data_IF_556307184056
#
_entry.id   IF_556307184056
#
_cell.length_a   1.000
_cell.length_b   1.000
_cell.length_c   1.000
_cell.angle_alpha   90.00
_cell.angle_beta   90.00
_cell.angle_gamma   90.00
#
_symmetry.space_group_name_H-M   'P 1'
#
loop_
_entity.id
_entity.type
_entity.pdbx_description
1 polymer ?
#
# COMPACT_ATOMS: atom_id res chain seq x y z
N UNK A 1 -23.55 2.01 -23.07
CA UNK A 1 -23.32 1.07 -22.18
C UNK A 1 -22.05 1.44 -21.15
N UNK A 2 -20.75 1.35 -21.54
CA UNK A 2 -19.68 1.81 -21.36
C UNK A 2 -19.69 2.95 -20.37
N UNK A 3 -20.34 4.23 -20.59
CA UNK A 3 -20.50 5.52 -19.93
C UNK A 3 -21.01 4.99 -18.25
N UNK A 4 -22.03 4.10 -17.74
CA UNK A 4 -22.40 3.54 -17.02
C UNK A 4 -21.70 2.48 -16.16
N UNK A 5 -21.13 1.66 -16.79
CA UNK A 5 -20.41 0.79 -15.59
C UNK A 5 -19.14 1.67 -15.16
N UNK A 6 -18.23 2.64 -16.14
CA UNK A 6 -16.91 3.27 -15.77
C UNK A 6 -17.69 4.08 -14.37
N UNK A 7 -19.05 4.26 -14.62
CA UNK A 7 -19.81 5.48 -13.24
C UNK A 7 -19.50 4.42 -11.76
N UNK A 8 -19.88 2.81 -11.99
CA UNK A 8 -19.76 2.45 -10.53
C UNK A 8 -18.02 2.18 -10.60
N UNK A 9 -17.45 2.14 -10.86
CA UNK A 9 -15.93 2.28 -10.69
C UNK A 9 -15.77 3.66 -10.23
N UNK A 10 -16.61 4.44 -10.52
CA UNK A 10 -16.55 5.99 -10.39
C UNK A 10 -16.87 5.82 -8.35
N UNK A 11 -18.24 5.63 -7.98
CA UNK A 11 -18.55 5.48 -7.01
C UNK A 11 -18.13 5.07 -5.30
N UNK A 12 -16.92 4.51 -5.76
CA UNK A 12 -15.72 4.07 -4.87
C UNK A 12 -15.06 5.26 -4.77
N UNK A 13 -15.14 5.93 -6.10
CA UNK A 13 -14.02 7.53 -5.95
C UNK A 13 -14.83 8.57 -6.25
N UNK A 14 -15.97 8.84 -6.35
CA UNK A 14 -16.43 9.92 -6.48
C UNK A 14 -17.12 11.17 -5.98
N UNK A 15 -16.42 11.25 -4.56
CA UNK A 15 -16.44 12.37 -3.83
C UNK A 15 -14.71 13.11 -3.48
N UNK A 16 -13.88 12.90 -4.50
CA UNK A 16 -12.81 14.04 -4.33
C UNK A 16 -13.08 14.92 -5.36
N UNK A 17 -12.75 16.49 -4.47
CA UNK A 17 -12.81 17.45 -5.86
C UNK A 17 -11.73 17.62 -6.55
N UNK A 18 -12.07 17.70 -7.88
CA UNK A 18 -11.74 17.88 -9.08
C UNK A 18 -10.73 19.23 -8.90
N UNK A 19 -9.34 18.90 -8.63
CA UNK A 19 -8.57 19.96 -9.03
C UNK A 19 -8.02 20.02 -10.75
N UNK A 20 -9.14 20.25 -11.36
CA UNK A 20 -8.21 20.40 -12.96
C UNK A 20 -7.07 21.38 -12.82
N UNK A 21 -5.47 20.48 -12.84
CA UNK A 21 -4.51 20.79 -13.51
C UNK A 21 -4.42 20.51 -15.15
N UNK A 22 -4.59 21.85 -15.85
CA UNK A 22 -4.97 21.58 -17.52
C UNK A 22 -4.11 21.35 -18.10
N UNK A 23 -4.36 19.77 -18.94
CA UNK A 23 -3.39 19.57 -20.02
C UNK A 23 -4.36 18.70 -20.96
N UNK A 24 -4.25 18.76 -22.08
CA UNK A 24 -4.59 18.26 -23.35
C UNK A 24 -5.43 17.62 -23.20
N UNK A 25 -7.06 17.29 -23.66
CA UNK A 25 -7.75 16.76 -23.81
C UNK A 25 -7.45 15.42 -24.52
N UNK A 26 -7.44 14.69 -24.39
CA UNK A 26 -7.08 13.08 -25.02
C UNK A 26 -8.09 12.35 -24.21
N UNK A 27 -8.94 11.61 -25.69
CA UNK A 27 -10.12 10.86 -25.20
C UNK A 27 -10.27 9.85 -24.54
N UNK A 28 -9.01 9.49 -23.81
CA UNK A 28 -9.18 8.29 -23.06
C UNK A 28 -10.00 8.64 -21.18
N UNK A 29 -10.72 7.38 -20.98
CA UNK A 29 -11.20 7.51 -19.63
C UNK A 29 -10.02 7.08 -18.73
N UNK A 30 -9.43 8.01 -18.32
CA UNK A 30 -8.73 7.78 -17.27
C UNK A 30 -8.66 8.91 -15.96
N UNK A 31 -8.45 7.82 -14.40
CA UNK A 31 -8.81 8.10 -13.46
C UNK A 31 -7.17 8.17 -12.75
N UNK A 32 -6.81 8.97 -12.14
CA UNK A 32 -5.85 8.90 -10.83
C UNK A 32 -6.00 9.14 -9.82
N UNK A 33 -5.48 8.09 -8.69
CA UNK A 33 -6.26 8.41 -7.31
C UNK A 33 -4.43 8.69 -6.89
N UNK A 34 -4.52 10.09 -6.26
CA UNK A 34 -3.47 10.32 -5.76
C UNK A 34 -3.20 10.36 -4.40
N UNK A 35 -2.34 10.17 -3.48
CA UNK A 35 -1.31 10.02 -2.50
C UNK A 35 -1.93 10.75 -1.61
N UNK A 36 -2.17 12.10 -1.78
CA UNK A 36 -2.65 13.42 -1.22
C UNK A 36 -3.78 13.46 -0.13
N UNK A 37 -4.34 11.77 -0.14
CA UNK A 37 -5.33 11.36 1.16
C UNK A 37 -4.69 11.69 2.34
N UNK A 38 -5.32 12.26 3.55
CA UNK A 38 -4.58 11.84 4.64
C UNK A 38 -4.80 10.79 5.02
N UNK A 39 -4.25 10.61 6.51
CA UNK A 39 -4.05 9.36 7.39
C UNK A 39 -5.14 9.73 8.58
N UNK A 40 -5.68 8.67 8.42
CA UNK A 40 -6.68 8.86 9.77
C UNK A 40 -5.98 8.75 11.36
N UNK A 41 -5.97 9.67 11.75
CA UNK A 41 -5.01 9.83 13.17
C UNK A 41 -6.06 9.81 14.15
N UNK A 42 -5.70 9.02 15.46
CA UNK A 42 -6.56 8.23 16.44
C UNK A 42 -6.24 9.57 17.35
N UNK A 43 -6.61 9.56 18.15
CA UNK A 43 -5.79 10.14 19.57
C UNK A 43 -4.57 9.10 20.34
N UNK A 44 -4.22 9.87 20.73
CA UNK A 44 -2.99 8.54 21.25
C UNK A 44 -3.01 8.18 22.72
N UNK A 45 -2.84 7.20 22.91
CA UNK A 45 -2.96 7.34 25.03
C UNK A 45 -1.46 7.71 25.40
N UNK A 46 -1.69 7.53 26.63
CA UNK A 46 -0.05 7.32 27.43
C UNK A 46 -0.06 5.94 27.13
N UNK A 47 1.29 5.74 26.23
CA UNK A 47 1.94 4.42 26.31
C UNK A 47 2.01 3.72 27.82
N UNK A 48 1.60 2.93 27.48
CA UNK A 48 1.56 1.40 29.04
C UNK A 48 2.78 0.33 28.86
N UNK A 49 3.54 0.66 29.23
CA UNK A 49 5.21 0.30 29.28
C UNK A 49 5.54 -0.40 30.52
N UNK A 50 6.75 -1.16 30.13
CA UNK A 50 7.14 -1.88 29.90
C UNK A 50 5.65 -2.53 29.09
N UNK A 51 5.39 -2.56 27.45
CA UNK A 51 4.84 -4.17 26.41
C UNK A 51 5.72 -5.28 26.22
N UNK A 52 4.84 -6.09 26.50
CA UNK A 52 5.82 -7.28 25.35
C UNK A 52 4.94 -8.08 24.68
N UNK A 53 5.12 -8.53 23.63
CA UNK A 53 4.29 -8.75 22.30
C UNK A 53 5.10 -9.41 21.66
N UNK A 54 4.82 -11.26 21.05
CA UNK A 54 5.85 -11.88 20.35
C UNK A 54 5.38 -11.68 18.85
N UNK A 55 6.33 -11.15 18.34
CA UNK A 55 6.30 -10.53 16.56
C UNK A 55 6.07 -11.50 15.17
N UNK A 56 6.35 -11.16 14.43
CA UNK A 56 6.06 -12.00 13.26
C UNK A 56 7.20 -13.08 12.80
N UNK A 57 8.12 -13.16 13.57
CA UNK A 57 9.30 -13.98 13.78
C UNK A 57 9.33 -14.79 15.07
N UNK A 58 8.26 -14.93 15.52
CA UNK A 58 7.85 -16.15 17.16
C UNK A 58 8.82 -15.73 17.65
N UNK A 59 9.12 -14.22 17.88
CA UNK A 59 10.50 -13.50 18.95
C UNK A 59 9.13 -12.97 19.65
N UNK A 60 9.69 -13.27 21.09
CA UNK A 60 9.13 -12.43 22.40
C UNK A 60 10.20 -11.15 22.00
N UNK A 61 9.04 -10.05 22.10
CA UNK A 61 9.83 -8.43 21.87
C UNK A 61 9.63 -7.83 22.95
N UNK A 62 9.99 -7.12 24.44
CA UNK A 62 9.43 -6.46 25.11
C UNK A 62 10.34 -5.00 24.76
N UNK A 63 8.93 -4.16 24.77
CA UNK A 63 9.52 -2.20 24.55
C UNK A 63 9.17 -1.41 25.80
N UNK A 64 10.19 -0.96 26.58
CA UNK A 64 10.10 -0.22 27.94
C UNK A 64 9.90 0.98 27.51
N UNK A 65 10.42 1.66 26.63
CA UNK A 65 10.00 3.13 25.74
C UNK A 65 9.90 3.05 24.37
N UNK A 66 9.08 4.11 23.94
CA UNK A 66 8.63 4.35 22.66
C UNK A 66 8.71 5.63 22.28
N UNK A 67 9.43 6.03 23.27
CA UNK A 67 10.00 7.69 23.06
C UNK A 67 10.60 8.07 21.60
N UNK A 68 11.22 7.39 21.37
CA UNK A 68 12.54 7.09 19.92
C UNK A 68 12.58 5.88 18.86
N UNK A 69 11.56 6.00 17.91
CA UNK A 69 10.97 5.46 16.96
C UNK A 69 11.76 5.26 15.81
N UNK A 70 11.87 3.93 15.52
CA UNK A 70 12.60 3.67 13.74
C UNK A 70 11.47 3.01 12.99
N UNK A 71 10.59 3.51 12.32
CA UNK A 71 10.31 2.82 11.16
C UNK A 71 10.24 2.51 9.58
N UNK A 72 10.31 0.99 9.30
CA UNK A 72 11.22 0.58 8.44
C UNK A 72 10.38 0.41 7.26
N UNK A 73 9.30 0.80 7.05
CA UNK A 73 8.65 0.41 5.63
C UNK A 73 7.78 1.60 5.95
N UNK A 74 7.01 1.89 4.65
CA UNK A 74 6.06 2.55 5.03
C UNK A 74 4.40 2.55 5.12
N UNK A 75 3.89 1.29 5.84
CA UNK A 75 2.36 1.17 6.16
C UNK A 75 3.04 0.98 7.62
N UNK A 76 3.74 0.68 8.33
CA UNK A 76 4.45 0.77 9.54
C UNK A 76 4.56 2.09 10.13
N UNK A 77 5.05 2.98 9.05
CA UNK A 77 5.33 4.62 9.29
C UNK A 77 3.83 4.76 9.63
N UNK A 78 2.53 5.09 8.61
CA UNK A 78 1.51 5.12 8.65
C UNK A 78 0.98 4.56 10.04
N UNK A 79 1.03 3.60 10.38
CA UNK A 79 0.50 3.41 11.31
C UNK A 79 0.41 3.45 12.57
N UNK A 80 2.20 3.80 12.83
CA UNK A 80 2.84 4.85 13.51
C UNK A 80 2.16 6.48 13.95
N UNK A 81 2.00 7.19 12.80
CA UNK A 81 1.34 8.22 12.60
C UNK A 81 0.18 8.13 13.13
N UNK A 82 -0.66 7.14 12.83
CA UNK A 82 -2.26 6.95 12.95
C UNK A 82 -2.77 6.97 14.42
N UNK A 83 -1.72 6.03 15.15
CA UNK A 83 -1.62 5.97 16.57
C UNK A 83 -1.42 7.27 17.45
N UNK A 84 -0.94 8.64 16.22
CA UNK A 84 -0.81 9.81 17.09
C UNK A 84 0.49 9.90 17.59
N UNK A 85 1.44 8.95 17.28
CA UNK A 85 2.71 8.78 17.69
C UNK A 85 3.70 9.26 16.86
N UNK A 86 3.64 10.26 15.20
CA UNK A 86 4.50 10.79 14.62
C UNK A 86 5.92 11.34 15.15
N UNK A 87 5.46 12.50 16.09
CA UNK A 87 6.47 12.61 16.49
C UNK A 87 7.59 12.27 17.59
N UNK A 88 7.35 10.83 17.50
CA UNK A 88 8.06 9.63 18.00
C UNK A 88 9.23 8.94 17.25
N UNK A 89 8.88 9.58 16.00
CA UNK A 89 9.48 8.59 14.82
C UNK A 89 10.90 9.62 14.55
N UNK A 90 11.98 8.41 14.51
CA UNK A 90 13.24 10.07 14.67
C UNK A 90 14.00 9.03 13.48
N UNK A 91 13.51 8.21 12.80
CA UNK A 91 14.35 7.44 11.57
C UNK A 91 13.42 6.58 11.11
N UNK A 92 13.57 6.31 9.53
CA UNK A 92 12.49 5.60 8.15
C UNK A 92 13.74 5.45 6.98
N UNK A 93 12.61 4.39 6.56
CA UNK A 93 12.84 3.45 5.55
C UNK A 93 13.65 4.49 4.75
N UNK A 94 14.20 3.93 3.23
CA UNK A 94 14.07 4.97 1.79
C UNK A 94 13.00 5.29 1.00
N UNK A 95 12.57 3.93 1.31
CA UNK A 95 11.38 3.58 0.63
C UNK A 95 9.80 4.74 1.00
N UNK A 96 9.61 5.10 2.32
CA UNK A 96 8.84 5.65 2.77
C UNK A 96 8.88 6.75 2.50
N UNK A 97 7.82 7.52 1.54
CA UNK A 97 7.27 8.86 1.18
C UNK A 97 6.60 9.77 1.77
N UNK A 98 5.92 9.55 2.65
CA UNK A 98 5.37 10.45 3.67
C UNK A 98 5.54 11.73 3.49
N UNK A 99 5.03 13.10 3.09
CA UNK A 99 5.62 14.07 3.67
C UNK A 99 5.70 14.47 5.00
N UNK A 100 5.03 13.67 5.61
CA UNK A 100 5.15 14.11 7.40
C UNK A 100 6.63 13.60 8.09
N UNK A 101 6.85 13.02 7.12
CA UNK A 101 8.43 12.42 7.79
C UNK A 101 9.68 12.66 6.59
N UNK A 102 9.42 13.71 5.78
CA UNK A 102 10.52 13.86 4.70
C UNK A 102 11.19 14.87 5.59
N UNK A 103 11.53 15.29 6.59
CA UNK A 103 12.73 15.67 7.16
C UNK A 103 13.11 14.83 8.10
N UNK A 104 12.31 13.53 8.43
CA UNK A 104 13.00 12.34 9.42
C UNK A 104 14.06 12.02 8.45
N UNK A 105 15.28 11.18 9.24
CA UNK A 105 16.58 11.12 8.76
C UNK A 105 16.44 9.48 8.27
N UNK A 106 16.79 9.10 7.02
CA UNK A 106 17.09 7.71 6.36
C UNK A 106 17.91 7.13 6.90
N UNK A 107 17.80 5.82 7.01
CA UNK A 107 18.49 4.74 7.50
C UNK A 107 18.59 3.70 6.93
N UNK A 108 18.31 3.33 5.67
CA UNK A 108 17.89 2.68 4.50
C UNK A 108 18.42 2.90 3.27
N UNK A 109 19.27 1.85 2.58
CA UNK A 109 19.15 1.84 1.17
C UNK A 109 18.07 0.82 0.38
N UNK A 110 17.35 1.78 -0.19
CA UNK A 110 16.04 1.11 -0.64
C UNK A 110 15.85 -0.07 0.50
N UNK A 111 15.53 -1.55 0.64
CA UNK A 111 15.02 -2.20 1.37
C UNK A 111 16.03 -2.58 2.58
N UNK A 112 17.60 -2.04 1.64
CA UNK A 112 18.75 -2.45 2.79
C UNK A 112 18.96 -2.03 3.87
N UNK A 113 18.28 -2.13 5.48
CA UNK A 113 18.61 -1.17 6.48
C UNK A 113 20.30 -1.32 6.60
N UNK A 114 20.87 -0.10 7.22
CA UNK A 114 21.86 0.09 8.03
C UNK A 114 21.56 0.20 9.03
N UNK A 115 22.33 -1.41 9.82
CA UNK A 115 22.22 -1.27 11.44
C UNK A 115 23.14 0.46 12.04
N UNK A 116 24.46 0.31 11.64
CA UNK A 116 24.73 1.91 11.98
C UNK A 116 24.30 2.99 12.12
N UNK A 117 23.52 3.17 10.87
CA UNK A 117 22.79 4.69 10.71
C UNK A 117 21.83 4.42 11.84
N UNK A 118 20.52 3.33 12.15
CA UNK A 118 19.82 3.38 12.94
C UNK A 118 20.42 3.11 14.48
N UNK A 119 21.83 2.39 14.55
CA UNK A 119 22.14 2.71 15.98
C UNK A 119 22.78 4.21 16.51
N UNK A 120 23.15 5.10 15.56
CA UNK A 120 23.54 6.23 15.48
C UNK A 120 22.44 7.51 16.28
N UNK A 121 20.98 7.12 16.07
CA UNK A 121 20.23 7.99 16.17
C UNK A 121 19.33 7.73 17.49
N UNK A 122 20.35 5.99 18.17
CA UNK A 122 20.05 5.93 19.46
C UNK A 122 18.74 5.64 19.87
N UNK A 123 17.77 4.71 19.02
CA UNK A 123 16.20 4.29 18.99
C UNK A 123 15.99 3.61 20.06
N UNK A 124 14.94 3.98 20.60
CA UNK A 124 14.54 2.94 21.80
C UNK A 124 13.42 1.82 21.68
N UNK A 125 13.22 1.55 20.38
CA UNK A 125 12.42 0.79 19.41
C UNK A 125 12.80 0.72 17.71
N UNK A 126 12.72 -0.19 17.26
CA UNK A 126 12.88 -0.21 15.72
C UNK A 126 11.45 -1.53 15.55
N UNK A 127 10.27 -0.82 14.11
CA UNK A 127 9.71 -1.35 14.02
C UNK A 127 9.85 -1.81 12.15
N UNK A 128 9.72 -3.02 11.93
CA UNK A 128 9.80 -3.39 10.13
C UNK A 128 8.69 -4.56 9.97
N UNK A 129 8.76 -4.90 8.58
CA UNK A 129 8.21 -6.38 8.60
C UNK A 129 8.84 -7.25 8.07
N UNK A 130 8.37 -8.34 7.91
CA UNK A 130 9.08 -9.81 7.50
C UNK A 130 10.13 -9.33 6.32
N UNK A 131 9.52 -8.21 5.32
CA UNK A 131 10.72 -8.28 4.34
C UNK A 131 11.48 -7.19 4.94
N UNK A 132 11.70 -6.96 6.04
CA UNK A 132 12.71 -5.75 6.32
C UNK A 132 14.11 -6.52 6.60
N UNK A 133 14.95 -6.21 6.19
CA UNK A 133 16.33 -6.58 5.60
C UNK A 133 17.46 -6.33 5.97
N UNK A 134 18.84 -6.94 5.66
CA UNK A 134 19.17 -7.73 5.79
C UNK A 134 19.15 -8.54 7.27
N UNK A 135 18.89 -9.66 6.84
CA UNK A 135 18.84 -10.34 8.61
C UNK A 135 19.92 -10.41 9.77
N UNK A 136 21.22 -9.72 8.99
CA UNK A 136 21.95 -9.66 9.58
C UNK A 136 22.35 -8.66 10.47
N UNK A 137 21.66 -7.25 9.75
CA UNK A 137 21.70 -6.01 10.24
C UNK A 137 20.08 -5.89 11.62
N UNK A 138 19.52 -6.81 11.54
CA UNK A 138 17.93 -7.02 12.22
C UNK A 138 18.80 -7.80 13.77
N UNK A 139 19.63 -8.57 13.66
CA UNK A 139 20.81 -9.22 14.63
C UNK A 139 21.49 -8.41 14.90
N UNK A 140 22.29 -7.53 14.60
CA UNK A 140 23.06 -6.52 14.88
C UNK A 140 22.12 -5.51 15.88
N UNK A 141 20.92 -5.25 15.68
CA UNK A 141 20.10 -4.14 16.13
C UNK A 141 19.85 -4.84 17.96
N UNK A 142 19.28 -6.07 17.47
CA UNK A 142 19.09 -7.17 18.86
C UNK A 142 20.44 -7.13 19.49
N UNK A 143 21.12 -7.44 19.07
CA UNK A 143 22.31 -8.06 19.73
C UNK A 143 23.25 -6.30 20.49
N UNK A 144 22.68 -5.38 19.99
CA UNK A 144 23.41 -4.15 21.03
C UNK A 144 21.82 -3.34 21.68
N UNK A 145 21.19 -4.28 22.35
CA UNK A 145 19.74 -4.36 22.72
C UNK A 145 18.37 -3.77 22.57
N UNK A 146 18.29 -3.35 21.19
CA UNK A 146 17.38 -2.50 20.54
C UNK A 146 16.13 -3.64 20.49
N UNK A 147 15.12 -3.41 21.03
CA UNK A 147 14.27 -4.09 20.75
C UNK A 147 13.88 -3.73 19.21
N UNK A 148 13.35 -4.76 18.52
CA UNK A 148 12.87 -4.97 16.80
C UNK A 148 12.27 -5.36 17.23
N UNK A 149 10.78 -5.03 16.53
CA UNK A 149 9.68 -5.82 16.20
C UNK A 149 9.21 -5.97 14.82
N UNK A 150 9.32 -7.08 14.38
CA UNK A 150 8.74 -7.78 12.81
C UNK A 150 6.89 -7.53 13.04
N UNK A 151 6.23 -6.72 12.63
CA UNK A 151 5.04 -6.44 11.97
C UNK A 151 4.81 -7.62 10.84
N UNK A 152 3.35 -8.33 11.10
CA UNK A 152 3.05 -9.51 9.81
C UNK A 152 3.05 -8.91 8.74
N UNK A 153 3.57 -9.54 7.40
CA UNK A 153 3.55 -8.92 6.39
C UNK A 153 1.78 -8.51 5.84
N UNK A 154 1.10 -7.81 5.30
CA UNK A 154 -0.59 -7.70 5.12
C UNK A 154 -0.81 -7.70 3.54
N UNK A 155 -1.21 -8.33 2.89
CA UNK A 155 -1.72 -8.17 1.26
C UNK A 155 -3.09 -8.18 0.92
N UNK A 156 -3.66 -8.31 2.08
CA UNK A 156 -5.17 -8.47 2.25
C UNK A 156 -5.61 -7.32 3.64
N UNK A 157 -6.97 -6.77 3.01
CA UNK A 157 -8.01 -5.92 3.60
C UNK A 157 -8.11 -6.35 4.92
N UNK A 158 -8.11 -7.93 5.06
CA UNK A 158 -9.01 -8.73 6.49
C UNK A 158 -7.45 -8.21 7.48
N UNK A 159 -6.50 -8.79 7.01
CA UNK A 159 -5.06 -8.36 7.76
C UNK A 159 -4.51 -7.16 8.08
N UNK A 160 -4.87 -6.30 7.94
CA UNK A 160 -4.49 -4.89 8.74
C UNK A 160 -5.11 -4.72 10.34
N UNK A 161 -6.05 -5.41 10.63
CA UNK A 161 -6.44 -4.99 12.05
C UNK A 161 -5.18 -5.67 13.03
N UNK A 162 -5.10 -7.18 12.43
CA UNK A 162 -4.00 -7.88 13.05
C UNK A 162 -1.93 -6.99 13.00
N UNK A 163 -1.73 -6.57 12.30
CA UNK A 163 -0.93 -5.78 11.88
C UNK A 163 -1.15 -4.60 12.68
N UNK A 164 -2.52 -3.98 12.80
CA UNK A 164 -2.53 -2.51 13.51
C UNK A 164 -2.37 -2.63 15.46
N UNK A 165 -2.96 -3.85 15.55
CA UNK A 165 -2.85 -4.87 16.87
C UNK A 165 -1.65 -4.67 17.62
N UNK A 166 -0.99 -5.18 16.60
CA UNK A 166 0.52 -5.86 16.89
C UNK A 166 1.81 -4.72 17.46
N UNK A 167 1.20 -3.77 16.23
CA UNK A 167 2.10 -2.50 16.25
C UNK A 167 1.65 -1.74 17.35
N UNK A 168 0.23 -1.63 17.92
CA UNK A 168 -0.25 -0.63 19.14
C UNK A 168 0.07 -1.28 20.41
N UNK A 169 0.03 -2.58 20.16
CA UNK A 169 0.60 -3.04 21.91
C UNK A 169 1.79 -3.30 21.97
N UNK A 170 3.13 -3.18 21.25
CA UNK A 170 4.13 -3.15 21.14
C UNK A 170 4.49 -1.56 21.45
N UNK A 171 3.91 -0.95 21.14
CA UNK A 171 3.78 0.79 21.61
C UNK A 171 3.57 0.93 23.07
N UNK A 172 2.73 -0.19 23.69
CA UNK A 172 2.01 0.43 24.74
C UNK A 172 0.54 1.58 24.67
N UNK A 173 0.14 1.00 23.64
CA UNK A 173 -1.38 2.10 23.21
C UNK A 173 -2.24 1.19 22.40
N UNK A 174 -2.72 -0.04 23.21
CA UNK A 174 -3.38 -0.96 22.36
C UNK A 174 -4.64 -0.49 22.66
N UNK A 175 -5.13 0.57 23.23
CA UNK A 175 -6.23 1.37 23.13
C UNK A 175 -6.62 2.11 21.74
N UNK A 176 -5.70 2.87 21.59
CA UNK A 176 -5.52 3.75 20.32
C UNK A 176 -5.42 3.09 18.88
N UNK A 177 -4.83 1.76 19.34
CA UNK A 177 -4.98 0.20 18.15
C UNK A 177 -6.32 0.20 17.92
N UNK A 178 -7.34 -0.27 19.11
CA UNK A 178 -8.29 -0.59 18.62
C UNK A 178 -9.36 0.30 17.87
N UNK A 179 -9.12 1.61 18.58
CA UNK A 179 -9.98 2.55 17.62
C UNK A 179 -9.74 2.99 15.73
N UNK A 180 -8.44 2.46 16.35
CA UNK A 180 -7.88 2.26 14.53
C UNK A 180 -8.10 1.62 13.87
N UNK A 181 -8.49 0.25 14.49
CA UNK A 181 -9.06 -1.07 13.62
C UNK A 181 -10.43 -0.22 13.64
N UNK A 182 -11.31 -0.07 14.60
CA UNK A 182 -12.42 0.35 14.18
C UNK A 182 -12.85 1.44 13.01
N UNK A 183 -12.14 2.35 13.56
CA UNK A 183 -12.12 3.47 11.79
C UNK A 183 -11.82 2.61 10.61
N UNK A 184 -10.91 1.90 10.64
CA UNK A 184 -10.58 1.27 9.20
C UNK A 184 -11.97 0.47 9.12
N UNK A 185 -12.05 -0.64 9.56
CA UNK A 185 -13.20 -1.42 9.24
C UNK A 185 -14.44 -0.61 8.84
N UNK A 186 -14.73 0.06 9.47
CA UNK A 186 -15.79 0.88 9.32
C UNK A 186 -15.88 1.57 8.17
N UNK A 187 -14.45 2.16 7.75
CA UNK A 187 -14.63 3.32 6.61
C UNK A 187 -14.31 1.86 5.52
N UNK A 188 -13.84 0.68 5.35
CA UNK A 188 -13.79 -0.43 4.57
C UNK A 188 -15.64 -0.59 4.18
N UNK A 189 -16.42 -0.53 5.45
CA UNK A 189 -17.53 -1.30 5.16
C UNK A 189 -18.13 -0.53 3.91
N UNK A 190 -18.07 0.81 4.80
CA UNK A 190 -18.94 2.14 3.98
C UNK A 190 -18.01 2.22 2.60
N UNK A 191 -16.96 1.76 2.20
CA UNK A 191 -16.67 1.49 1.19
C UNK A 191 -17.23 0.60 0.22
N UNK A 192 -17.30 -0.66 0.76
CA UNK A 192 -18.01 -2.05 -0.07
C UNK A 192 -20.08 -1.81 -0.07
N UNK A 193 -20.65 -0.75 0.53
CA UNK A 193 -21.74 -0.94 0.38
C UNK A 193 -21.48 0.40 -0.92
N UNK A 194 -20.76 1.69 -0.70
CA UNK A 194 -20.78 2.28 -1.82
C UNK A 194 -20.68 1.25 -3.10
N UNK A 195 -19.99 0.57 -3.36
CA UNK A 195 -20.00 -0.06 -4.89
C UNK A 195 -21.26 -1.07 -5.37
N UNK A 196 -21.94 -0.96 -4.35
CA UNK A 196 -23.44 -1.40 -4.61
C UNK A 196 -23.38 -2.83 -5.29
N UNK A 197 -24.98 -2.90 -5.79
CA UNK A 197 -24.92 -4.24 -6.50
C UNK A 197 -24.38 -4.28 -7.74
N UNK A 198 -23.45 -3.84 -8.07
CA UNK A 198 -23.12 -3.59 -9.29
C UNK A 198 -22.23 -4.95 -9.78
N UNK A 199 -23.09 -5.53 -10.40
CA UNK A 199 -22.85 -6.72 -10.95
C UNK A 199 -21.60 -6.48 -12.42
N UNK A 200 -20.44 -6.30 -11.95
CA UNK A 200 -19.64 -5.39 -12.44
C UNK A 200 -18.61 -6.79 -13.36
N UNK A 201 -19.20 -6.87 -14.63
CA UNK A 201 -18.12 -8.05 -15.38
C UNK A 201 -17.25 -7.57 -15.14
N UNK A 202 -16.63 -6.49 -15.51
CA UNK A 202 -15.43 -5.54 -15.94
C UNK A 202 -14.17 -6.48 -14.97
N UNK A 203 -13.28 -7.11 -16.36
CA UNK A 203 -12.02 -7.79 -16.35
C UNK A 203 -10.56 -6.88 -15.89
N UNK A 204 -10.11 -6.59 -15.29
CA UNK A 204 -9.12 -5.66 -14.55
C UNK A 204 -7.77 -6.58 -14.89
N UNK A 205 -6.98 -6.16 -15.07
CA UNK A 205 -5.14 -6.36 -15.60
C UNK A 205 -4.60 -5.39 -14.24
N UNK A 206 -4.23 -5.76 -13.21
CA UNK A 206 -3.15 -5.50 -12.86
C UNK A 206 -1.86 -5.24 -13.23
N UNK A 207 -1.02 -4.10 -13.70
CA UNK A 207 0.38 -4.08 -14.52
C UNK A 207 1.01 -3.44 -13.41
N UNK A 208 2.26 -4.45 -12.64
CA UNK A 208 3.32 -3.97 -11.99
C UNK A 208 4.67 -3.58 -13.03
N UNK A 209 5.09 -2.31 -13.54
CA UNK A 209 5.89 -2.38 -14.61
C UNK A 209 6.87 -1.16 -14.09
N UNK A 210 8.42 -1.29 -14.16
CA UNK A 210 9.13 -0.91 -14.09
C UNK A 210 10.22 -0.58 -14.88
N UNK A 211 9.57 0.12 -16.34
CA UNK A 211 10.20 -0.07 -17.46
C UNK A 211 11.88 0.54 -17.39
N UNK A 212 12.57 1.44 -16.34
CA UNK A 212 13.96 1.42 -16.36
C UNK A 212 14.71 0.42 -16.05
N UNK A 213 14.16 -0.65 -15.49
CA UNK A 213 13.94 -1.64 -14.34
C UNK A 213 13.91 -3.06 -15.56
N UNK A 214 13.57 -2.70 -16.78
CA UNK A 214 12.83 -3.82 -17.43
C UNK A 214 12.43 -4.85 -16.71
N UNK A 215 11.57 -4.24 -15.52
CA UNK A 215 10.28 -5.33 -14.83
C UNK A 215 8.73 -5.01 -15.65
N UNK A 216 7.94 -6.23 -15.85
CA UNK A 216 6.87 -5.90 -16.17
C UNK A 216 6.17 -7.23 -16.14
N UNK A 217 5.17 -7.11 -15.05
CA UNK A 217 4.53 -8.18 -14.47
C UNK A 217 3.05 -8.03 -14.59
N UNK A 218 2.40 -9.25 -14.87
CA UNK A 218 1.16 -9.39 -14.51
C UNK A 218 0.49 -9.61 -12.87
N UNK A 219 0.11 -9.12 -12.54
CA UNK A 219 -0.32 -9.55 -11.05
C UNK A 219 -1.84 -10.69 -11.54
N UNK A 220 -2.06 -10.75 -10.10
CA UNK A 220 -2.48 -12.33 -9.85
C UNK A 220 -2.52 -12.86 -8.01
N UNK A 221 -3.39 -13.55 -7.83
CA UNK A 221 -3.78 -14.08 -6.76
C UNK A 221 -2.62 -13.88 -5.94
N UNK A 222 -3.14 -12.89 -4.82
CA UNK A 222 -2.08 -12.48 -3.76
C UNK A 222 -1.35 -11.32 -3.94
N UNK A 223 -1.76 -10.49 -4.88
CA UNK A 223 -0.83 -9.27 -5.65
C UNK A 223 -1.25 -8.17 -4.78
N UNK A 224 -2.09 -8.66 -3.67
CA UNK A 224 -3.05 -6.99 -3.32
C UNK A 224 -3.86 -6.70 -3.75
N UNK A 225 -3.66 -6.27 -5.51
CA UNK A 225 -4.46 -5.62 -6.24
C UNK A 225 -5.47 -6.30 -6.70
N UNK A 226 -5.26 -7.69 -6.48
CA UNK A 226 -6.70 -8.62 -6.70
C UNK A 226 -7.70 -8.53 -5.91
N UNK A 227 -7.90 -8.41 -4.58
CA UNK A 227 -8.62 -8.04 -3.07
C UNK A 227 -8.82 -6.44 -3.35
N UNK A 228 -8.39 -5.44 -3.67
CA UNK A 228 -8.93 -4.09 -4.20
C UNK A 228 -9.90 -4.21 -5.68
N UNK A 229 -9.60 -4.75 -6.57
CA UNK A 229 -10.03 -5.12 -7.60
C UNK A 229 -11.58 -5.86 -7.30
N UNK A 230 -11.59 -6.75 -6.75
CA UNK A 230 -12.84 -7.46 -6.08
C UNK A 230 -13.59 -6.59 -4.89
N UNK A 231 -13.16 -5.90 -4.55
CA UNK A 231 -13.58 -5.06 -3.38
C UNK A 231 -14.30 -3.65 -4.40
N UNK A 232 -14.01 -3.42 -5.55
CA UNK A 232 -14.46 -2.81 -6.39
C UNK A 232 -15.59 -2.87 -7.58
N UNK A 233 -15.35 -4.50 -7.51
CA UNK A 233 -17.02 -5.14 -8.05
C UNK A 233 -16.15 -5.28 -9.13
N UNK A 234 -14.70 -5.39 -9.50
CA UNK A 234 -14.04 -6.15 -10.72
C UNK A 234 -13.59 -7.60 -10.85
N UNK A 235 -13.25 -8.09 -11.79
CA UNK A 235 -12.48 -8.99 -11.69
C UNK A 235 -11.45 -9.26 -11.96
N UNK A 236 -10.33 -9.81 -11.46
CA UNK A 236 -8.68 -9.62 -12.01
C UNK A 236 -8.85 -10.80 -12.56
N UNK A 237 -8.13 -10.20 -13.78
CA UNK A 237 -7.65 -11.49 -14.51
C UNK A 237 -6.80 -12.69 -14.83
N UNK A 238 -5.92 -11.80 -14.05
CA UNK A 238 -4.54 -12.66 -13.71
C UNK A 238 -5.25 -13.53 -12.60
N UNK A 239 -5.55 -13.49 -11.27
CA UNK A 239 -6.36 -14.45 -10.56
C UNK A 239 -7.03 -15.27 -10.97
N UNK A 240 -8.34 -15.19 -12.01
CA UNK A 240 -9.19 -15.14 -12.79
C UNK A 240 -8.38 -16.97 -13.82
N UNK A 241 -7.49 -16.46 -14.21
CA UNK A 241 -6.68 -17.29 -14.84
C UNK A 241 -5.64 -18.41 -14.11
N UNK A 242 -5.68 -18.02 -12.99
CA UNK A 242 -4.82 -19.11 -11.68
C UNK A 242 -2.86 -18.79 -11.54
N UNK A 243 -2.63 -17.06 -12.20
CA UNK A 243 -1.67 -16.55 -12.11
C UNK A 243 -1.04 -16.16 -10.04
N UNK A 244 -0.08 -16.77 -10.39
CA UNK A 244 0.86 -16.18 -8.95
C UNK A 244 0.43 -14.63 -8.67
N UNK A 245 0.91 -14.01 -7.64
CA UNK A 245 0.77 -12.60 -7.51
C UNK A 245 1.59 -12.03 -8.65
N UNK A 246 2.41 -11.65 -8.61
CA UNK A 246 3.21 -11.72 -9.73
C UNK A 246 3.93 -12.05 -10.75
N UNK A 247 2.87 -12.33 -12.19
CA UNK A 247 4.29 -13.49 -12.88
C UNK A 247 4.50 -12.45 -14.05
N UNK A 248 5.76 -12.77 -14.75
CA UNK A 248 6.48 -12.11 -15.96
C UNK A 248 4.84 -11.63 -17.06
N UNK A 249 4.72 -10.26 -17.58
CA UNK A 249 3.65 -10.11 -18.34
C UNK A 249 4.62 -10.96 -19.64
N UNK A 250 3.58 -11.72 -20.25
CA UNK A 250 3.96 -11.76 -21.84
C UNK A 250 2.20 -11.87 -22.78
N UNK A 251 3.04 -11.29 -24.24
CA UNK A 251 1.85 -10.82 -25.12
C UNK A 251 1.41 -11.94 -25.13
N UNK A 252 1.12 -13.52 -25.31
CA UNK A 252 0.57 -14.01 -24.92
C UNK A 252 -0.65 -14.29 -23.79
N UNK A 253 -0.09 -13.78 -22.84
CA UNK A 253 -1.12 -13.80 -21.64
C UNK A 253 -1.83 -12.93 -21.36
N UNK A 254 -1.49 -11.51 -21.61
CA UNK A 254 -2.40 -10.36 -21.61
C UNK A 254 -3.59 -10.52 -22.67
N UNK A 255 -2.95 -10.98 -24.21
CA UNK A 255 -3.73 -11.13 -25.35
C UNK A 255 -5.05 -12.15 -25.10
N UNK A 256 -4.58 -13.18 -23.93
CA UNK A 256 -5.35 -14.37 -23.51
C UNK A 256 -6.33 -13.41 -22.69
N UNK A 257 -6.16 -13.08 -21.59
CA UNK A 257 -6.92 -12.44 -20.57
C UNK A 257 -7.94 -11.37 -21.04
N UNK A 258 -7.51 -10.17 -22.04
CA UNK A 258 -8.21 -9.80 -23.13
C UNK A 258 -8.82 -8.90 -21.92
N UNK A 259 -8.33 -7.58 -20.95
CA UNK A 259 -8.94 -6.88 -19.94
C UNK A 259 -9.81 -5.85 -20.62
N UNK A 260 -10.54 -5.41 -19.44
CA UNK A 260 -11.53 -4.21 -19.56
C UNK A 260 -11.29 -3.19 -19.28
N UNK A 261 -10.24 -2.95 -18.53
CA UNK A 261 -9.00 -2.16 -17.60
C UNK A 261 -8.12 -2.18 -17.08
N UNK A 262 -7.15 -1.76 -16.95
CA UNK A 262 -5.60 -1.94 -16.98
C UNK A 262 -5.32 -1.35 -15.50
N UNK A 263 -5.47 -1.85 -14.86
CA UNK A 263 -4.71 -0.47 -13.35
C UNK A 263 -3.28 -0.57 -13.33
N UNK A 264 -2.95 0.46 -13.09
CA UNK A 264 -1.13 0.40 -12.91
C UNK A 264 -1.13 1.67 -12.06
N UNK A 265 0.48 1.57 -11.50
CA UNK A 265 0.84 2.57 -10.40
C UNK A 265 1.35 3.97 -11.20
N UNK A 266 0.95 4.96 -10.23
CA UNK A 266 1.61 6.10 -10.87
C UNK A 266 3.11 5.64 -12.10
N UNK A 267 4.38 5.64 -10.64
CA UNK A 267 5.62 5.51 -11.03
C UNK A 267 6.02 4.24 -11.99
N UNK A 268 5.25 3.58 -11.99
CA UNK A 268 5.07 2.24 -13.62
C UNK A 268 4.83 2.83 -14.44
N UNK A 269 3.54 3.66 -14.28
CA UNK A 269 3.24 4.23 -16.07
C UNK A 269 4.55 5.23 -16.49
N UNK A 270 4.46 6.20 -15.39
CA UNK A 270 5.72 7.05 -15.59
C UNK A 270 6.69 6.60 -16.14
N UNK A 271 7.82 5.20 -15.59
CA UNK A 271 8.72 4.76 -16.36
C UNK A 271 8.27 4.31 -17.82
N UNK A 272 7.48 3.45 -17.81
CA UNK A 272 7.27 3.18 -19.38
C UNK A 272 6.94 4.45 -20.45
N UNK A 273 6.63 5.98 -19.95
CA UNK A 273 6.26 6.91 -20.52
C UNK A 273 5.09 7.19 -20.91
N UNK A 274 4.23 7.02 -19.91
CA UNK A 274 2.96 7.23 -19.68
C UNK A 274 1.80 6.43 -20.17
N UNK A 275 0.88 6.86 -20.49
CA UNK A 275 -0.22 6.32 -21.01
C UNK A 275 -0.26 5.39 -22.59
N UNK A 276 0.48 6.00 -23.41
CA UNK A 276 0.76 5.87 -24.89
C UNK A 276 2.45 4.84 -24.79
N UNK A 277 2.96 4.71 -23.80
CA UNK A 277 4.20 3.99 -23.85
C UNK A 277 3.48 2.43 -23.32
N UNK A 278 2.35 2.62 -22.14
CA UNK A 278 1.84 1.56 -21.37
C UNK A 278 1.41 0.80 -22.67
N UNK A 279 0.29 1.61 -23.33
CA UNK A 279 -0.76 0.72 -24.31
C UNK A 279 0.36 0.30 -25.69
N UNK A 280 1.72 0.74 -25.99
CA UNK A 280 2.63 0.22 -26.85
C UNK A 280 3.05 -1.05 -26.13
N UNK A 281 2.99 -1.12 -25.41
CA UNK A 281 3.67 -2.71 -24.81
C UNK A 281 3.12 -4.24 -25.44
N UNK A 282 4.19 -5.14 -25.64
CA UNK A 282 3.77 -6.61 -26.41
C UNK A 282 2.11 -6.86 -25.76
N UNK A 283 1.30 -7.21 -26.67
CA UNK A 283 0.32 -7.85 -26.25
C UNK A 283 -0.58 -6.68 -25.75
N UNK A 284 0.02 -6.03 -25.09
CA UNK A 284 -1.44 -4.82 -23.92
C UNK A 284 -1.84 -4.47 -25.48
N UNK A 285 -1.69 -3.81 -26.44
CA UNK A 285 -1.74 -2.88 -27.68
C UNK A 285 -3.09 -3.24 -28.54
N UNK A 286 -3.12 -4.92 -28.45
CA UNK A 286 -4.25 -6.26 -28.79
C UNK A 286 -5.44 -6.00 -27.71
N UNK A 287 -5.63 -5.54 -26.87
CA UNK A 287 -6.71 -5.69 -25.62
C UNK A 287 -7.64 -5.02 -25.61
N UNK A 288 -8.86 -5.38 -25.39
CA UNK A 288 -9.86 -3.69 -25.13
C UNK A 288 -9.50 -3.26 -24.37
N UNK A 289 -9.50 -2.86 -23.29
CA UNK A 289 -8.48 -1.94 -22.31
C UNK A 289 -7.85 -1.16 -23.07
N UNK A 290 -6.82 -1.32 -24.22
CA UNK A 290 -5.85 -0.80 -25.22
C UNK A 290 -7.26 -0.26 -25.89
N UNK A 291 -7.76 -0.39 -26.72
CA UNK A 291 -8.42 0.06 -27.09
C UNK A 291 -9.46 1.49 -27.20
N UNK A 292 -9.73 1.01 -26.05
CA UNK A 292 -10.99 2.13 -25.17
C UNK A 292 -10.29 3.06 -24.41
N UNK A 293 -8.34 2.73 -24.58
CA UNK A 293 -7.93 3.50 -23.66
C UNK A 293 -8.09 3.94 -22.33
N UNK A 294 -8.81 2.60 -21.65
CA UNK A 294 -9.35 2.58 -20.01
C UNK A 294 -8.40 2.16 -19.93
N UNK A 295 -7.01 2.83 -18.49
CA UNK A 295 -6.32 2.72 -18.09
C UNK A 295 -6.76 3.59 -16.22
N UNK A 296 -6.24 2.50 -15.08
CA UNK A 296 -7.06 3.17 -13.93
C UNK A 296 -5.83 3.38 -13.35
N UNK A 297 -4.78 4.36 -12.63
CA UNK A 297 -3.98 4.53 -12.51
C UNK A 297 -3.82 5.58 -10.66
N UNK A 298 -2.88 4.68 -9.80
CA UNK A 298 -3.60 4.42 -8.59
C UNK A 298 -1.97 4.83 -8.17
N UNK A 299 -1.89 5.53 -7.28
CA UNK A 299 -0.19 6.27 -6.54
C UNK A 299 0.12 4.73 -5.92
N UNK A 300 1.32 4.61 -6.12
CA UNK A 300 2.26 3.23 -5.59
C UNK A 300 1.83 3.17 -3.79
N UNK A 301 2.03 4.34 -2.96
CA UNK A 301 1.89 4.40 -1.95
C UNK A 301 0.49 3.62 -1.57
N UNK A 302 -0.54 4.35 -2.26
CA UNK A 302 -1.90 3.54 -2.11
C UNK A 302 -2.04 2.14 -2.39
N UNK A 303 -1.98 1.75 -3.36
CA UNK A 303 -1.98 0.39 -3.69
C UNK A 303 -1.47 -0.50 -2.81
N UNK A 304 -0.06 -0.71 -3.24
CA UNK A 304 0.57 -1.83 -2.18
C UNK A 304 1.26 -1.55 -0.65
N UNK A 305 0.85 -0.59 -0.19
CA UNK A 305 1.29 -0.60 1.22
C UNK A 305 0.69 -0.83 2.26
N UNK A 306 -0.72 -1.10 2.15
CA UNK A 306 -1.69 -1.75 3.15
C UNK A 306 -1.64 -1.23 4.48
N UNK A 307 -1.34 0.06 4.23
CA UNK A 307 -1.86 0.84 5.80
C UNK A 307 -3.11 1.35 5.69
N UNK A 308 -3.38 2.58 7.25
CA UNK A 308 -4.36 2.59 7.15
C UNK A 308 -4.81 3.74 6.23
N UNK A 309 -4.23 4.46 5.30
CA UNK A 309 -4.77 5.23 4.11
C UNK A 309 -5.93 4.54 2.94
N UNK A 310 -5.43 3.50 3.03
CA UNK A 310 -6.08 2.28 2.01
C UNK A 310 -7.25 2.35 1.99
N UNK A 311 -8.14 2.64 3.47
CA UNK A 311 -9.25 2.25 4.19
C UNK A 311 -10.22 3.97 4.28
N UNK A 312 -9.37 5.18 3.99
CA UNK A 312 -10.11 6.46 3.99
C UNK A 312 -11.02 6.96 3.30
N UNK A 313 -11.97 6.43 2.25
CA UNK A 313 -12.25 7.00 1.13
C UNK A 313 -13.89 7.13 1.38
N UNK A 314 -14.13 6.83 2.93
CA UNK A 314 -15.54 6.60 3.11
C UNK A 314 -16.09 8.35 3.36
N UNK A 315 -15.36 9.16 3.67
CA UNK A 315 -16.06 10.28 3.96
C UNK A 315 -15.47 11.46 3.41
N UNK A 316 -15.85 11.94 2.11
CA UNK A 316 -16.56 13.17 1.77
C UNK A 316 -17.64 13.22 1.34
#
# INVERSE_FOLDING_TARGET
MLRRVLACLLVIMATAACTESGGASDGGSRFILSADYPLPVVESDQPELPATVTDASDTSVTVSDASRIVVLNQAVAEIVISLGMKENIIGRDATTTLEALQAVEKVSNGHDVSAESVLSLRPTVVIGDTRTGPPEAIEQLRGAGIPVVIAPEVWTLSALPARVTMIASALGVPKAGERLVDLSESAINDALKNVGAANSTLRVAFLYVRGTASVYLLGGEGSGADEVIAAAGGVDVGALNGLAAFTPLTAEAIVQADPDVLLVMSRGLESVGGIDGLLSLPGVSSTRAAAARAVVVVDDDLLLSFGPRKIGRAHV
#
